data_IF_539596045977
#
_entry.id   IF_539596045977
#
_cell.length_a   1.000
_cell.length_b   1.000
_cell.length_c   1.000
_cell.angle_alpha   90.00
_cell.angle_beta   90.00
_cell.angle_gamma   90.00
#
_symmetry.space_group_name_H-M   'P 1'
#
loop_
_entity.id
_entity.type
_entity.pdbx_description
1 polymer ?
#
# COMPACT_ATOMS: atom_id res chain seq x y z
N UNK A 1 -35.07 -26.24 -54.34
CA UNK A 1 -34.36 -25.32 -54.20
C UNK A 1 -32.92 -25.46 -53.47
N UNK A 2 -31.80 -25.27 -53.75
CA UNK A 2 -30.72 -26.20 -52.61
C UNK A 2 -30.35 -24.75 -51.55
N UNK A 3 -29.48 -24.84 -50.77
CA UNK A 3 -28.80 -23.91 -50.01
C UNK A 3 -28.37 -24.83 -49.09
N UNK A 4 -27.46 -25.34 -49.63
CA UNK A 4 -26.63 -25.94 -48.68
C UNK A 4 -24.92 -24.21 -48.94
N UNK A 5 -24.75 -23.84 -47.67
CA UNK A 5 -23.50 -23.66 -47.72
C UNK A 5 -22.86 -23.43 -45.93
N UNK A 6 -22.12 -24.59 -46.09
CA UNK A 6 -20.91 -24.92 -44.98
C UNK A 6 -19.99 -23.32 -44.75
N UNK A 7 -19.71 -23.28 -43.34
CA UNK A 7 -18.38 -22.32 -43.16
C UNK A 7 -18.16 -22.82 -41.37
N UNK A 8 -17.68 -23.74 -41.25
CA UNK A 8 -16.26 -23.45 -40.19
C UNK A 8 -16.84 -22.82 -38.51
N UNK A 9 -17.64 -24.12 -38.40
CA UNK A 9 -16.67 -24.00 -36.70
C UNK A 9 -15.07 -23.27 -36.31
N UNK A 10 -14.93 -21.84 -36.77
CA UNK A 10 -13.98 -21.57 -36.31
C UNK A 10 -14.36 -21.48 -34.42
N UNK A 11 -13.70 -22.79 -33.65
CA UNK A 11 -13.27 -22.16 -32.40
C UNK A 11 -12.30 -21.23 -32.22
N UNK A 12 -13.04 -19.95 -31.98
CA UNK A 12 -12.02 -18.50 -31.60
C UNK A 12 -11.78 -19.31 -30.25
N UNK A 13 -10.54 -19.10 -30.13
CA UNK A 13 -9.35 -19.19 -29.26
C UNK A 13 -10.05 -18.29 -28.28
N UNK A 14 -10.52 -18.48 -26.79
CA UNK A 14 -10.83 -17.53 -26.12
C UNK A 14 -9.94 -16.61 -26.00
N UNK A 15 -10.20 -14.98 -25.94
CA UNK A 15 -8.87 -14.30 -26.06
C UNK A 15 -8.26 -14.08 -24.53
N UNK A 16 -7.38 -14.13 -24.62
CA UNK A 16 -7.00 -14.27 -23.04
C UNK A 16 -7.81 -12.49 -21.93
N UNK A 17 -8.33 -11.65 -22.76
CA UNK A 17 -9.15 -10.63 -22.73
C UNK A 17 -10.85 -11.56 -22.73
N UNK A 18 -11.54 -12.37 -23.08
CA UNK A 18 -12.26 -12.79 -23.29
C UNK A 18 -12.72 -14.02 -21.55
N UNK A 19 -11.89 -14.06 -20.96
CA UNK A 19 -12.01 -14.49 -19.80
C UNK A 19 -12.41 -13.67 -18.82
N UNK A 20 -12.03 -12.14 -18.97
CA UNK A 20 -11.85 -11.01 -18.32
C UNK A 20 -13.42 -10.53 -18.52
N UNK A 21 -13.92 -10.82 -19.91
CA UNK A 21 -15.38 -10.14 -19.88
C UNK A 21 -16.10 -11.22 -19.52
N UNK A 22 -15.67 -12.44 -19.94
CA UNK A 22 -17.01 -13.34 -18.65
C UNK A 22 -16.64 -13.35 -17.27
N UNK A 23 -15.68 -12.98 -16.77
CA UNK A 23 -15.93 -12.75 -15.05
C UNK A 23 -16.21 -11.58 -15.05
N UNK A 24 -16.34 -10.55 -15.84
CA UNK A 24 -16.72 -9.22 -15.51
C UNK A 24 -18.94 -8.71 -16.20
N UNK A 25 -18.85 -10.00 -17.06
CA UNK A 25 -20.24 -10.14 -17.18
C UNK A 25 -21.68 -10.26 -15.93
N UNK A 26 -22.66 -9.60 -15.61
CA UNK A 26 -23.55 -9.32 -14.76
C UNK A 26 -24.02 -10.89 -15.08
N UNK A 27 -23.82 -12.00 -13.86
CA UNK A 27 -24.23 -13.07 -13.53
C UNK A 27 -25.78 -12.91 -13.72
N UNK A 28 -26.65 -13.43 -14.24
CA UNK A 28 -28.21 -13.74 -14.37
C UNK A 28 -27.94 -14.05 -12.97
N UNK A 29 -29.01 -13.15 -11.76
CA UNK A 29 -29.71 -13.72 -10.19
C UNK A 29 -30.17 -14.88 -10.28
N UNK A 30 -29.81 -16.10 -9.17
CA UNK A 30 -30.44 -17.19 -9.74
C UNK A 30 -31.54 -17.17 -8.83
N UNK A 31 -32.83 -17.58 -9.22
CA UNK A 31 -34.12 -17.31 -8.56
C UNK A 31 -33.77 -17.38 -6.94
N UNK A 32 -34.78 -16.88 -6.39
CA UNK A 32 -34.51 -16.86 -4.97
C UNK A 32 -35.26 -18.52 -4.40
N UNK A 33 -34.73 -19.38 -4.46
CA UNK A 33 -34.75 -20.78 -3.65
C UNK A 33 -34.65 -20.94 -2.29
N UNK A 34 -34.61 -19.54 -1.76
CA UNK A 34 -35.25 -20.08 0.16
C UNK A 34 -34.19 -20.45 1.00
N UNK A 35 -33.09 -21.10 0.05
CA UNK A 35 -31.73 -22.15 0.65
C UNK A 35 -30.86 -20.83 1.87
N UNK A 36 -30.44 -21.26 2.61
CA UNK A 36 -29.49 -20.80 3.47
C UNK A 36 -28.46 -19.94 2.61
N UNK A 37 -28.15 -18.80 2.76
CA UNK A 37 -26.93 -18.03 1.94
C UNK A 37 -25.31 -18.39 2.50
N UNK A 38 -24.87 -19.72 2.14
CA UNK A 38 -23.59 -19.49 2.05
C UNK A 38 -22.64 -19.04 1.71
N UNK A 39 -21.30 -18.44 2.05
CA UNK A 39 -20.42 -17.99 1.71
C UNK A 39 -19.61 -18.64 0.85
N UNK A 40 -19.24 -18.50 -0.23
CA UNK A 40 -18.49 -19.09 -1.46
C UNK A 40 -17.17 -19.14 -0.73
N UNK A 41 -16.20 -19.93 -1.12
CA UNK A 41 -14.27 -19.76 -1.10
C UNK A 41 -14.10 -18.61 -1.24
N UNK A 42 -14.35 -17.99 -2.23
CA UNK A 42 -13.67 -16.84 -3.30
C UNK A 42 -14.08 -15.76 -1.89
N UNK A 43 -14.64 -15.95 -1.03
CA UNK A 43 -15.29 -14.71 0.23
C UNK A 43 -14.11 -14.89 1.32
N UNK A 44 -14.24 -16.31 1.57
CA UNK A 44 -13.53 -16.73 2.60
C UNK A 44 -12.23 -16.74 2.66
N UNK A 45 -11.48 -17.06 1.11
CA UNK A 45 -10.42 -16.09 0.97
C UNK A 45 -10.26 -14.64 1.26
N UNK A 46 -10.71 -14.12 0.90
CA UNK A 46 -10.99 -12.85 0.71
C UNK A 46 -10.77 -12.09 2.37
N UNK A 47 -11.86 -12.34 2.59
CA UNK A 47 -11.92 -12.43 4.56
C UNK A 47 -10.33 -12.50 4.88
N UNK A 48 -9.94 -13.89 4.59
CA UNK A 48 -8.67 -14.43 5.24
C UNK A 48 -7.51 -13.73 4.70
N UNK A 49 -7.35 -12.61 3.39
CA UNK A 49 -6.45 -11.82 2.96
C UNK A 49 -6.76 -10.53 3.47
N UNK A 50 -7.88 -10.02 3.93
CA UNK A 50 -8.09 -8.63 4.44
C UNK A 50 -7.82 -9.04 5.88
N UNK A 51 -7.61 -10.08 6.76
CA UNK A 51 -7.56 -10.23 7.95
C UNK A 51 -5.87 -9.90 8.18
N UNK A 52 -5.45 -11.13 7.16
CA UNK A 52 -3.98 -10.90 7.34
C UNK A 52 -3.56 -9.65 7.12
N UNK A 53 -3.53 -9.22 5.62
CA UNK A 53 -3.71 -7.62 5.52
C UNK A 53 -4.03 -6.70 6.68
N UNK A 54 -4.76 -6.31 7.53
CA UNK A 54 -5.40 -5.65 8.12
C UNK A 54 -4.08 -5.94 9.96
N UNK A 55 -4.06 -7.10 10.41
CA UNK A 55 -2.78 -7.71 11.15
C UNK A 55 -1.09 -7.35 11.29
N UNK A 56 -0.92 -7.32 9.84
CA UNK A 56 -0.03 -6.98 9.26
C UNK A 56 0.40 -5.52 9.42
N UNK A 57 -0.40 -4.57 8.98
CA UNK A 57 -0.56 -3.13 8.99
C UNK A 57 -0.66 -2.48 10.54
N UNK A 58 -1.51 -3.40 11.49
CA UNK A 58 -1.88 -3.28 12.58
C UNK A 58 0.05 -3.43 13.49
N UNK A 59 0.15 -4.51 12.90
CA UNK A 59 1.61 -4.91 13.98
C UNK A 59 2.75 -3.94 13.12
N UNK A 60 2.39 -3.49 12.22
CA UNK A 60 3.77 -2.21 11.72
C UNK A 60 3.50 -1.20 12.45
N UNK A 61 2.15 -0.87 12.68
CA UNK A 61 2.23 0.65 13.21
C UNK A 61 2.38 0.28 14.91
N UNK A 62 2.13 -0.96 15.52
CA UNK A 62 2.50 -0.76 17.08
C UNK A 62 4.28 -1.11 16.78
N UNK A 63 4.60 -1.52 16.36
CA UNK A 63 6.31 -1.27 15.40
C UNK A 63 6.68 0.17 15.68
N UNK A 64 6.17 1.30 14.94
CA UNK A 64 6.38 2.36 14.69
C UNK A 64 5.73 3.13 15.82
N UNK A 65 4.99 2.64 16.66
CA UNK A 65 4.47 3.29 18.22
C UNK A 65 5.60 2.99 19.16
N UNK A 66 6.83 1.90 19.48
CA UNK A 66 7.74 1.57 20.50
C UNK A 66 8.78 2.52 19.32
N UNK A 67 9.24 2.64 18.06
CA UNK A 67 10.14 3.37 17.70
C UNK A 67 10.01 4.68 17.58
N UNK A 68 8.67 4.89 18.17
CA UNK A 68 8.42 6.59 18.72
C UNK A 68 9.15 7.10 19.86
N UNK A 69 9.31 6.31 20.70
CA UNK A 69 10.15 6.04 22.58
C UNK A 69 11.59 6.24 21.73
N UNK A 70 12.48 5.88 20.82
CA UNK A 70 13.55 5.75 20.23
C UNK A 70 14.48 6.62 19.30
N UNK A 71 13.15 7.30 18.61
CA UNK A 71 12.97 8.35 17.71
C UNK A 71 14.16 9.82 18.28
N UNK A 72 14.00 10.14 19.49
CA UNK A 72 15.03 11.72 19.91
C UNK A 72 16.27 10.88 20.25
N UNK A 73 16.52 10.02 20.62
CA UNK A 73 17.77 9.48 20.49
C UNK A 73 18.14 8.75 19.00
N UNK A 74 17.83 8.57 18.47
CA UNK A 74 17.75 7.87 17.10
C UNK A 74 18.58 8.91 16.11
N UNK A 75 17.20 10.37 16.27
CA UNK A 75 17.55 11.47 15.46
C UNK A 75 18.85 11.80 16.14
N UNK A 76 19.32 12.24 17.02
CA UNK A 76 20.55 12.94 17.85
C UNK A 76 21.76 12.12 17.42
N UNK A 77 21.49 10.66 17.36
CA UNK A 77 22.50 10.25 16.70
C UNK A 77 22.85 10.46 15.48
N UNK A 78 21.68 10.68 14.42
CA UNK A 78 21.77 10.55 13.08
C UNK A 78 22.51 12.04 13.18
N UNK A 79 22.13 13.19 13.32
CA UNK A 79 22.70 14.81 13.60
C UNK A 79 24.00 14.78 14.19
N UNK A 80 24.62 13.72 15.14
CA UNK A 80 25.53 13.94 15.71
C UNK A 80 26.83 12.83 14.26
N UNK A 81 26.72 11.85 14.07
CA UNK A 81 26.98 11.27 12.85
C UNK A 81 26.93 12.14 11.42
N UNK A 82 26.33 12.94 11.24
CA UNK A 82 26.21 14.19 10.28
C UNK A 82 26.84 15.31 10.52
N UNK A 83 27.31 15.84 11.77
CA UNK A 83 28.19 16.80 12.28
C UNK A 83 29.38 16.64 12.53
N UNK A 84 29.62 14.91 12.57
CA UNK A 84 30.79 14.08 12.24
C UNK A 84 31.84 14.32 11.39
N UNK A 85 30.85 13.46 9.85
CA UNK A 85 30.92 14.02 8.75
C UNK A 85 31.57 14.98 8.22
N UNK A 86 30.55 16.09 8.46
CA UNK A 86 30.90 17.45 7.92
C UNK A 86 32.44 18.04 8.72
N UNK A 87 32.45 17.67 10.36
CA UNK A 87 33.72 17.83 10.74
C UNK A 87 35.08 17.55 9.89
N UNK A 88 34.82 16.19 9.63
CA UNK A 88 36.12 15.13 8.67
C UNK A 88 36.13 15.96 7.44
N UNK A 89 35.01 16.62 6.62
CA UNK A 89 35.37 16.98 5.37
C UNK A 89 35.96 18.44 5.78
N UNK A 90 35.17 19.39 6.50
CA UNK A 90 36.62 20.72 7.21
C UNK A 90 38.14 20.24 7.30
N UNK A 91 38.11 19.32 8.18
CA UNK A 91 39.96 19.00 8.39
C UNK A 91 40.38 18.30 7.02
N UNK A 92 39.89 17.33 6.31
CA UNK A 92 40.05 16.56 4.98
C UNK A 92 40.41 17.25 3.81
N UNK A 93 39.45 18.26 3.42
CA UNK A 93 39.39 19.28 2.31
C UNK A 93 39.14 20.70 1.85
N UNK A 94 39.36 20.97 4.23
CA UNK A 94 39.39 22.64 4.31
C UNK A 94 37.51 23.20 4.39
N UNK A 95 36.97 22.63 4.08
CA UNK A 95 35.47 22.95 4.14
C UNK A 95 34.37 21.87 3.34
N UNK A 96 32.91 22.26 3.19
CA UNK A 96 31.68 21.38 2.87
C UNK A 96 30.84 22.38 2.10
N UNK A 97 29.97 22.19 1.28
CA UNK A 97 28.77 22.26 0.80
C UNK A 97 29.60 23.08 -0.63
N UNK A 98 28.54 24.21 -0.93
CA UNK A 98 28.51 24.53 -2.41
C UNK A 98 29.93 25.73 -2.26
N UNK A 99 30.31 26.44 -1.39
CA UNK A 99 31.34 26.84 -1.44
C UNK A 99 32.58 26.27 -1.52
N UNK A 100 32.71 24.77 -1.42
CA UNK A 100 34.06 23.94 -1.76
C UNK A 100 34.67 24.12 -3.45
N UNK A 101 35.07 24.92 -3.38
CA UNK A 101 36.24 24.79 -5.09
C UNK A 101 36.97 23.38 -4.99
N UNK A 102 36.86 22.83 -6.06
CA UNK A 102 37.78 21.55 -6.35
C UNK A 102 39.11 22.39 -7.09
N UNK A 103 40.30 22.41 -6.40
CA UNK A 103 41.45 22.92 -7.10
C UNK A 103 41.89 22.03 -8.11
N UNK A 104 42.09 22.88 -8.96
CA UNK A 104 42.72 22.32 -10.74
C UNK A 104 44.02 21.38 -10.16
N UNK A 105 44.15 19.85 -10.41
CA UNK A 105 45.06 18.86 -10.53
C UNK A 105 45.37 17.91 -9.98
N UNK A 106 44.14 18.04 -9.20
CA UNK A 106 43.58 16.74 -7.81
C UNK A 106 43.31 15.64 -8.34
N UNK A 107 43.92 14.25 -7.48
CA UNK A 107 44.07 12.87 -8.04
C UNK A 107 42.37 12.84 -8.11
N UNK A 108 41.76 11.65 -8.88
CA UNK A 108 40.61 10.77 -9.20
C UNK A 108 39.76 10.86 -7.93
N UNK A 109 40.87 9.97 -6.73
CA UNK A 109 40.41 9.63 -5.54
C UNK A 109 40.15 11.05 -4.94
N UNK A 110 40.88 11.87 -4.91
CA UNK A 110 40.51 13.26 -4.01
C UNK A 110 39.23 13.81 -4.56
N UNK A 111 39.01 13.82 -5.67
CA UNK A 111 38.45 14.89 -6.34
C UNK A 111 37.15 13.84 -5.86
N UNK A 112 36.43 12.69 -5.62
CA UNK A 112 35.67 12.32 -4.83
C UNK A 112 35.07 12.48 -3.80
N UNK A 113 36.22 12.74 -2.75
CA UNK A 113 36.33 13.22 -1.95
C UNK A 113 35.36 14.71 -1.56
N UNK A 114 36.25 15.55 -2.65
CA UNK A 114 35.99 16.81 -2.81
C UNK A 114 34.11 17.09 -2.82
N UNK A 115 33.59 16.28 -3.78
CA UNK A 115 32.31 16.14 -4.26
C UNK A 115 31.76 15.68 -3.01
N UNK A 116 32.34 14.47 -2.57
CA UNK A 116 31.46 14.30 -1.33
C UNK A 116 31.17 15.30 -0.47
N UNK A 117 31.76 16.16 0.22
CA UNK A 117 31.51 17.01 0.65
C UNK A 117 31.27 18.21 0.14
N UNK A 118 30.77 18.61 -1.16
CA UNK A 118 29.86 19.00 -1.61
C UNK A 118 28.41 19.06 -1.19
N UNK A 119 28.30 17.88 -1.19
CA UNK A 119 26.83 17.37 -0.99
C UNK A 119 26.33 17.82 0.78
N UNK A 120 27.16 18.02 1.54
CA UNK A 120 26.91 18.14 2.77
C UNK A 120 26.23 19.83 2.82
N UNK A 121 25.15 20.09 3.13
CA UNK A 121 24.55 21.37 3.45
C UNK A 121 24.76 21.88 5.33
N UNK A 122 24.76 23.30 5.73
CA UNK A 122 24.82 23.81 6.40
C UNK A 122 23.67 23.69 7.24
N UNK A 123 22.94 23.18 8.19
CA UNK A 123 21.93 23.54 9.29
C UNK A 123 21.77 24.31 10.22
N UNK A 124 21.61 25.01 10.50
CA UNK A 124 21.40 25.60 11.71
C UNK A 124 20.71 24.67 12.66
N UNK A 125 21.26 24.85 14.12
CA UNK A 125 20.10 24.52 15.72
C UNK A 125 18.85 24.44 15.27
N UNK A 126 18.25 25.63 14.51
CA UNK A 126 16.49 26.11 14.53
C UNK A 126 16.74 25.54 13.43
N UNK A 127 16.94 25.00 12.32
CA UNK A 127 16.58 23.91 10.88
C UNK A 127 16.15 22.53 11.43
N UNK A 128 17.31 21.89 12.38
CA UNK A 128 17.31 20.81 13.19
C UNK A 128 16.12 20.35 14.04
N UNK A 129 16.11 21.44 14.75
CA UNK A 129 15.07 21.14 15.54
C UNK A 129 13.19 21.30 14.61
N UNK A 130 13.00 22.18 13.48
CA UNK A 130 12.16 22.48 12.59
C UNK A 130 11.83 20.77 12.03
N UNK A 131 12.94 20.26 11.24
CA UNK A 131 13.10 19.41 10.60
C UNK A 131 12.94 18.00 11.96
N UNK A 132 13.47 18.24 12.92
CA UNK A 132 12.56 17.23 13.88
C UNK A 132 11.45 17.26 14.09
N UNK A 133 10.90 18.25 14.43
CA UNK A 133 9.49 18.51 14.56
C UNK A 133 8.11 18.16 13.55
N UNK A 134 8.47 18.64 12.45
CA UNK A 134 7.88 18.19 11.24
C UNK A 134 7.82 16.61 10.77
N UNK A 135 9.19 15.84 11.11
CA UNK A 135 9.38 14.36 10.72
C UNK A 135 8.75 13.87 11.64
N UNK A 136 8.73 14.07 12.99
CA UNK A 136 7.89 13.50 13.95
C UNK A 136 6.63 13.56 14.20
N UNK A 137 6.09 14.42 13.42
CA UNK A 137 4.54 14.91 13.32
C UNK A 137 4.13 13.83 11.77
N UNK A 138 4.60 13.62 10.85
CA UNK A 138 4.50 13.47 9.72
C UNK A 138 4.20 11.23 9.89
N UNK A 139 5.29 11.41 11.06
CA UNK A 139 5.45 9.74 11.50
C UNK A 139 4.81 9.26 12.13
N UNK A 140 4.04 9.69 13.05
CA UNK A 140 2.98 10.18 13.76
C UNK A 140 1.61 9.98 13.36
N UNK A 141 1.27 10.38 11.95
CA UNK A 141 0.10 11.07 11.39
C UNK A 141 0.41 9.20 10.28
N UNK A 142 1.39 9.41 10.21
CA UNK A 142 1.63 7.72 9.00
C UNK A 142 1.14 6.64 9.83
N UNK A 143 1.57 6.37 10.69
CA UNK A 143 1.41 5.93 12.44
C UNK A 143 -0.27 5.28 12.43
N UNK A 144 -0.57 6.29 12.82
CA UNK A 144 -2.11 6.73 13.16
C UNK A 144 -3.24 6.38 12.08
N UNK A 145 -2.85 6.59 10.61
CA UNK A 145 -3.85 6.11 9.56
C UNK A 145 -3.50 4.81 9.40
N UNK A 146 -2.23 4.15 9.37
CA UNK A 146 -2.09 2.93 8.96
C UNK A 146 -2.74 1.91 10.40
N UNK A 147 -2.69 2.34 11.37
CA UNK A 147 -3.62 1.63 12.54
C UNK A 147 -4.59 1.46 12.29
N UNK A 148 -5.54 2.84 11.35
CA UNK A 148 -7.22 3.03 11.58
C UNK A 148 -7.49 2.35 10.23
N UNK A 149 -6.43 1.95 8.97
CA UNK A 149 -6.68 1.09 8.57
C UNK A 149 -6.67 -0.37 8.18
N UNK A 150 -5.49 -0.50 9.15
CA UNK A 150 -5.65 -2.16 9.88
C UNK A 150 -6.40 -2.81 10.68
N UNK A 151 -7.18 -2.15 11.54
CA UNK A 151 -8.44 -2.07 12.12
C UNK A 151 -9.29 -2.02 11.55
N UNK A 152 -9.52 -1.18 10.48
CA UNK A 152 -10.93 -1.40 9.45
C UNK A 152 -10.68 -2.26 8.37
N UNK A 153 -9.50 -2.72 8.09
CA UNK A 153 -9.19 -4.10 7.35
C UNK A 153 -9.78 -5.48 7.92
N UNK A 154 -9.62 -5.44 9.21
CA UNK A 154 -9.46 -6.43 10.40
C UNK A 154 -11.09 -6.31 10.75
N UNK A 155 -12.24 -5.45 10.76
CA UNK A 155 -13.17 -5.39 10.85
C UNK A 155 -13.79 -5.85 9.68
N UNK A 156 -13.67 -5.41 8.69
CA UNK A 156 -14.05 -5.46 7.14
C UNK A 156 -14.09 -7.00 7.17
N UNK A 157 -12.68 -7.47 7.05
CA UNK A 157 -12.61 -8.66 6.52
C UNK A 157 -13.38 -9.74 7.42
N UNK A 158 -13.88 -9.35 8.93
CA UNK A 158 -14.68 -10.19 9.79
C UNK A 158 -16.35 -10.25 9.28
N UNK A 159 -16.76 -8.87 8.87
CA UNK A 159 -17.84 -8.67 8.26
C UNK A 159 -18.07 -9.25 7.16
N UNK A 160 -17.25 -9.87 6.20
CA UNK A 160 -17.01 -9.78 5.03
C UNK A 160 -18.04 -11.33 5.03
N UNK A 161 -17.78 -11.92 6.04
CA UNK A 161 -18.12 -13.44 6.18
C UNK A 161 -19.98 -12.98 6.41
N UNK A 162 -20.58 -12.26 7.42
CA UNK A 162 -21.98 -12.17 7.30
C UNK A 162 -22.60 -11.21 6.02
N UNK A 163 -21.78 -10.95 5.17
CA UNK A 163 -22.25 -10.50 3.96
C UNK A 163 -23.33 -8.68 3.83
N UNK A 164 -22.40 -7.95 5.12
CA UNK A 164 -22.80 -6.24 5.43
C UNK A 164 -22.80 -5.68 4.22
N UNK A 165 -23.50 -4.65 3.99
CA UNK A 165 -23.59 -3.79 2.81
C UNK A 165 -22.56 -2.99 2.90
N UNK A 166 -22.15 -2.42 4.00
CA UNK A 166 -20.57 -1.48 3.94
C UNK A 166 -19.55 -1.99 3.76
N UNK A 167 -19.25 -3.63 3.78
CA UNK A 167 -17.81 -4.13 4.09
C UNK A 167 -17.00 -3.94 2.38
N UNK A 168 -17.95 -4.42 1.62
CA UNK A 168 -17.54 -3.61 0.05
C UNK A 168 -17.03 -2.50 -0.24
N UNK A 169 -17.92 -1.61 0.14
CA UNK A 169 -17.21 0.04 -0.24
C UNK A 169 -16.51 0.04 0.77
N UNK A 170 -16.11 -0.78 2.15
CA UNK A 170 -15.03 -0.08 3.17
C UNK A 170 -13.96 -0.74 2.34
N UNK A 171 -13.72 -1.83 1.79
CA UNK A 171 -12.47 -2.35 1.34
C UNK A 171 -11.93 -1.75 0.01
N UNK A 172 -13.05 -1.44 -0.39
CA UNK A 172 -12.75 -0.50 -1.79
C UNK A 172 -11.90 0.55 -1.36
N UNK A 173 -12.64 1.49 -0.76
CA UNK A 173 -12.02 2.86 0.48
C UNK A 173 -10.79 2.39 0.79
N UNK A 174 -10.50 1.34 1.50
CA UNK A 174 -9.47 1.57 1.90
C UNK A 174 -8.49 0.94 1.25
N UNK A 175 -8.73 0.33 0.03
CA UNK A 175 -7.69 0.20 -1.04
C UNK A 175 -7.10 1.80 -1.89
N UNK A 176 -8.17 2.44 -1.75
CA UNK A 176 -7.84 3.18 -2.64
C UNK A 176 -6.66 4.57 -2.15
N UNK A 177 -7.26 4.70 -0.17
CA UNK A 177 -6.34 5.40 0.49
C UNK A 177 -5.11 5.05 0.78
N UNK A 178 -4.77 3.92 0.40
CA UNK A 178 -3.58 3.29 1.04
C UNK A 178 -2.87 3.08 -0.51
N UNK A 179 -3.80 2.88 -1.43
CA UNK A 179 -3.01 3.38 -3.22
C UNK A 179 -2.52 4.99 -2.99
N UNK A 180 -2.96 5.99 -2.41
CA UNK A 180 -2.99 7.34 -2.85
C UNK A 180 -1.32 7.88 -1.37
N UNK A 181 -1.50 6.86 -0.68
CA UNK A 181 -0.68 6.66 0.72
C UNK A 181 0.60 6.48 0.45
N UNK A 182 0.69 5.11 -0.83
CA UNK A 182 1.82 4.46 -1.37
C UNK A 182 2.78 5.21 -2.21
N UNK A 183 1.75 6.14 -3.33
CA UNK A 183 1.97 7.29 -4.21
C UNK A 183 2.71 8.75 -3.64
N UNK A 184 2.19 9.26 -2.43
CA UNK A 184 2.65 9.85 -1.85
C UNK A 184 4.45 10.19 -1.12
N UNK A 185 4.51 8.79 -1.45
CA UNK A 185 5.95 8.30 -0.69
C UNK A 185 6.18 8.39 0.58
N UNK A 186 4.79 8.24 1.03
CA UNK A 186 4.66 8.14 2.83
C UNK A 186 5.21 6.77 3.56
N UNK A 187 4.97 5.80 2.84
CA UNK A 187 5.44 4.26 2.69
C UNK A 187 6.22 3.31 1.94
N UNK A 188 7.05 3.60 2.30
CA UNK A 188 7.78 3.24 1.86
C UNK A 188 8.66 1.41 1.73
N UNK A 189 7.95 1.00 2.48
CA UNK A 189 7.95 -0.59 3.28
C UNK A 189 7.33 -1.29 2.50
N UNK A 190 8.51 -2.23 2.05
CA UNK A 190 8.22 -3.53 1.05
C UNK A 190 7.28 -4.68 1.73
N UNK A 191 6.70 -4.46 3.38
CA UNK A 191 5.71 -5.29 3.93
C UNK A 191 3.95 -4.18 3.78
N UNK A 192 4.29 -3.57 3.43
CA UNK A 192 3.05 -2.76 3.48
C UNK A 192 2.87 -2.73 1.86
N UNK A 193 3.49 -2.53 1.17
CA UNK A 193 3.45 -3.11 -0.36
C UNK A 193 2.63 -4.41 -0.23
N UNK A 194 3.59 -5.41 0.14
CA UNK A 194 2.57 -6.66 0.20
C UNK A 194 1.61 -6.77 1.34
N UNK A 195 1.19 -6.17 1.90
CA UNK A 195 -0.13 -5.82 2.47
C UNK A 195 -0.92 -5.30 1.52
N UNK A 196 -0.71 -4.35 0.80
CA UNK A 196 -1.26 -3.72 0.27
C UNK A 196 -2.13 -4.49 -1.61
N UNK A 197 -0.91 -5.33 -1.43
CA UNK A 197 -1.29 -6.18 -2.61
C UNK A 197 -2.39 -7.41 -2.29
N UNK A 198 -2.29 -7.96 -1.13
CA UNK A 198 -3.22 -8.58 -0.66
C UNK A 198 -4.52 -8.28 -0.07
N UNK A 199 -4.92 -6.77 0.17
CA UNK A 199 -5.78 -6.20 -0.04
C UNK A 199 -6.52 -5.76 -1.30
N UNK A 200 -5.58 -5.45 -2.68
CA UNK A 200 -6.32 -5.73 -4.09
C UNK A 200 -7.09 -6.51 -4.32
N UNK A 201 -6.33 -7.86 -3.89
CA UNK A 201 -6.50 -9.24 -4.62
C UNK A 201 -8.09 -9.48 -3.89
N UNK A 202 -7.96 -9.24 -2.24
CA UNK A 202 -9.42 -9.09 -1.50
C UNK A 202 -10.42 -8.34 -2.25
N UNK A 203 -10.01 -7.28 -2.72
CA UNK A 203 -10.63 -6.94 -3.38
C UNK A 203 -11.80 -7.40 -4.62
N UNK A 204 -10.89 -7.82 -5.68
CA UNK A 204 -11.16 -8.40 -6.65
C UNK A 204 -12.17 -9.75 -6.74
N UNK A 205 -11.74 -10.46 -5.59
CA UNK A 205 -12.42 -11.71 -4.87
C UNK A 205 -13.61 -11.21 -4.60
N UNK A 206 -13.40 -10.16 -3.73
CA UNK A 206 -14.92 -9.62 -3.64
C UNK A 206 -15.95 -9.48 -4.75
N UNK A 207 -15.51 -8.31 -5.67
CA UNK A 207 -16.37 -8.10 -6.57
C UNK A 207 -16.69 -9.16 -8.26
N UNK A 208 -15.87 -10.24 -8.14
CA UNK A 208 -15.77 -10.66 -9.66
C UNK A 208 -16.48 -12.34 -9.23
N UNK A 209 -16.93 -12.62 -9.62
CA UNK A 209 -17.41 -13.93 -10.00
C UNK A 209 -18.35 -14.21 -9.04
N UNK A 210 -17.88 -15.56 -8.02
CA UNK A 210 -18.88 -15.82 -7.27
C UNK A 210 -19.36 -15.28 -6.11
N UNK A 211 -18.09 -14.16 -5.48
CA UNK A 211 -18.14 -13.24 -4.76
C UNK A 211 -18.96 -12.11 -5.10
N UNK A 212 -19.55 -11.64 -6.49
CA UNK A 212 -20.06 -10.72 -6.86
C UNK A 212 -21.85 -11.18 -6.68
N UNK A 213 -22.14 -12.52 -6.91
CA UNK A 213 -23.10 -13.23 -6.75
C UNK A 213 -23.84 -13.32 -5.25
N UNK A 214 -23.23 -13.74 -4.42
CA UNK A 214 -23.16 -13.40 -3.00
C UNK A 214 -23.99 -12.64 -2.13
N UNK A 215 -22.94 -11.54 -2.65
CA UNK A 215 -24.02 -10.16 -2.39
C UNK A 215 -24.81 -9.19 -2.96
N UNK A 216 -24.95 -9.78 -3.99
CA UNK A 216 -26.04 -9.87 -4.72
C UNK A 216 -27.33 -10.31 -4.35
N UNK A 217 -27.48 -11.42 -3.81
CA UNK A 217 -27.99 -12.84 -3.56
C UNK A 217 -28.48 -12.25 -2.30
N UNK A 218 -27.60 -11.21 -1.51
CA UNK A 218 -27.98 -11.10 0.01
C UNK A 218 -28.59 -9.58 0.13
N UNK A 219 -28.41 -9.15 -0.94
CA UNK A 219 -29.37 -7.82 -1.39
C UNK A 219 -30.88 -7.84 -1.82
N UNK A 220 -30.77 -8.96 -2.74
CA UNK A 220 -31.83 -9.50 -3.10
C UNK A 220 -33.18 -9.88 -1.72
N UNK A 221 -32.61 -11.15 -0.95
CA UNK A 221 -33.28 -11.05 -0.02
C UNK A 221 -33.83 -9.94 1.24
N UNK A 222 -32.98 -8.92 1.32
CA UNK A 222 -33.16 -8.09 1.88
C UNK A 222 -34.02 -6.57 1.69
N UNK A 223 -34.44 -6.81 0.20
CA UNK A 223 -35.38 -6.49 -0.47
C UNK A 223 -36.70 -7.09 -0.71
N UNK A 224 -36.77 -8.36 -0.53
CA UNK A 224 -37.72 -8.83 -0.55
C UNK A 224 -38.51 -9.40 1.32
N UNK A 225 -38.09 -8.95 2.12
CA UNK A 225 -38.13 -8.91 3.64
C UNK A 225 -38.56 -7.07 4.21
#
# INVERSE_FOLDING_TARGET
>A
MSFLSGGGSGDRRPGIFDSFRGAFAPQQLPEDDGRPIVAPRSILIASALSLVCGVILAFLSVLGLTQLGSYEADFDKAVADYRTQTSQCVTDVGGFGSSLVIPPGVSDDQKARYETCQQYVTYSDADIASIRESQKTQNIVVIAVLMIIGLAAVAAGWFLRSGARWTRRTILGLVIVLLVSIMLRVLGSILILGASLLLVVAVMLSFVGAGGLFFARHRARRAAS
#
